data_IF_580286337135
#
_entry.id   IF_580286337135
#
_cell.length_a   1.000
_cell.length_b   1.000
_cell.length_c   1.000
_cell.angle_alpha   90.00
_cell.angle_beta   90.00
_cell.angle_gamma   90.00
#
_symmetry.space_group_name_H-M   'P 1'
#
loop_
_entity.id
_entity.type
_entity.pdbx_description
1 polymer ?
#
# COMPACT_ATOMS: atom_id res chain seq x y z
N UNK A 1 16.31 20.09 -7.79
CA UNK A 1 17.24 21.35 -8.35
C UNK A 1 16.30 21.73 -9.44
N UNK A 2 15.85 20.84 -9.92
CA UNK A 2 15.42 21.10 -11.54
C UNK A 2 13.67 21.92 -10.94
N UNK A 3 13.20 21.35 -9.80
CA UNK A 3 11.92 21.61 -9.72
C UNK A 3 12.17 23.28 -8.85
N UNK A 4 13.14 23.04 -8.30
CA UNK A 4 12.99 24.87 -7.71
C UNK A 4 13.43 26.01 -8.46
N UNK A 5 14.26 25.29 -9.99
CA UNK A 5 14.64 26.57 -10.97
C UNK A 5 13.22 26.49 -11.32
N UNK A 6 12.46 25.85 -11.79
CA UNK A 6 11.21 25.79 -12.50
C UNK A 6 10.47 26.85 -11.85
N UNK A 7 10.19 26.15 -10.45
CA UNK A 7 9.08 27.09 -9.71
C UNK A 7 9.24 28.03 -9.12
N UNK A 8 10.63 27.85 -8.31
CA UNK A 8 11.12 29.52 -7.85
C UNK A 8 10.96 29.50 -6.58
N UNK A 9 10.39 28.28 -5.96
CA UNK A 9 9.84 28.34 -4.59
C UNK A 9 11.38 27.22 -3.91
N UNK A 10 11.30 26.81 -2.34
CA UNK A 10 12.05 26.03 -1.96
C UNK A 10 11.57 24.71 -2.01
N UNK A 11 12.31 23.38 -2.62
CA UNK A 11 11.79 22.87 -2.76
C UNK A 11 12.98 21.11 -1.40
N UNK A 12 11.89 20.56 -0.86
CA UNK A 12 12.01 18.98 -0.28
C UNK A 12 12.00 17.88 -0.82
N UNK A 13 13.36 17.76 -1.05
CA UNK A 13 13.46 16.13 -1.83
C UNK A 13 14.15 15.09 -1.19
N UNK A 14 14.76 14.19 -1.63
CA UNK A 14 14.99 12.91 -1.32
C UNK A 14 14.50 12.17 0.16
N UNK A 15 13.41 11.82 0.35
CA UNK A 15 13.12 11.55 1.49
C UNK A 15 13.64 9.79 2.27
N UNK A 16 13.90 9.38 1.05
CA UNK A 16 14.31 8.25 1.28
C UNK A 16 16.06 7.42 1.48
N UNK A 17 17.13 8.20 0.68
CA UNK A 17 18.27 8.04 0.56
C UNK A 17 18.97 7.73 2.11
N UNK A 18 18.63 8.61 3.27
CA UNK A 18 19.09 8.60 4.26
C UNK A 18 18.37 6.98 4.90
N UNK A 19 16.93 6.43 5.02
CA UNK A 19 16.97 5.46 5.53
C UNK A 19 17.27 4.46 4.63
N UNK A 20 17.86 4.95 3.47
CA UNK A 20 18.53 3.06 2.90
C UNK A 20 19.69 2.97 2.88
N UNK A 21 20.61 4.08 3.39
CA UNK A 21 21.60 4.36 3.83
C UNK A 21 22.15 3.81 5.10
N UNK A 22 21.30 3.95 5.82
CA UNK A 22 21.05 3.47 7.39
C UNK A 22 20.83 1.78 7.70
N UNK A 23 20.67 1.48 6.35
CA UNK A 23 19.93 0.06 6.24
C UNK A 23 18.45 -0.64 6.32
N UNK A 24 17.76 0.45 6.13
CA UNK A 24 16.08 0.50 5.76
C UNK A 24 16.00 0.13 4.28
N UNK A 25 14.73 -0.29 4.59
CA UNK A 25 14.12 -0.18 3.11
C UNK A 25 13.45 0.51 2.11
N UNK A 26 13.74 2.57 2.79
CA UNK A 26 13.28 3.27 2.18
C UNK A 26 11.73 3.53 2.11
N UNK A 27 10.81 2.39 2.35
CA UNK A 27 9.61 2.70 2.47
C UNK A 27 8.98 0.94 3.41
N UNK A 28 7.24 1.87 3.74
CA UNK A 28 6.55 2.71 3.31
C UNK A 28 6.93 3.69 3.95
N UNK A 29 6.58 5.40 3.51
CA UNK A 29 7.26 6.56 4.36
C UNK A 29 5.74 7.35 5.03
N UNK A 30 4.47 6.81 4.51
CA UNK A 30 3.26 6.69 4.71
C UNK A 30 2.88 6.63 6.23
N UNK A 31 3.23 6.20 7.05
CA UNK A 31 3.17 5.21 8.37
C UNK A 31 2.97 6.98 9.41
N UNK A 32 3.65 7.63 9.63
CA UNK A 32 3.98 8.32 10.01
C UNK A 32 2.88 9.49 10.01
N UNK A 33 2.49 10.15 8.95
CA UNK A 33 1.47 10.74 7.97
C UNK A 33 0.10 10.04 8.82
N UNK A 34 -0.32 8.75 8.23
CA UNK A 34 -1.15 8.21 9.02
C UNK A 34 -1.60 8.74 10.30
N UNK A 35 -0.44 7.94 11.37
CA UNK A 35 -0.72 8.10 12.49
C UNK A 35 -0.72 9.75 12.94
N UNK A 36 -0.69 10.49 12.27
CA UNK A 36 -1.01 11.99 12.61
C UNK A 36 -2.49 12.11 12.35
N UNK A 37 -2.77 11.86 10.92
CA UNK A 37 -4.02 12.09 10.41
C UNK A 37 -5.08 11.32 11.63
N UNK A 38 -4.73 9.91 12.09
CA UNK A 38 -5.06 9.19 13.09
C UNK A 38 -5.30 9.38 14.14
N UNK A 39 -4.89 10.76 14.58
CA UNK A 39 -5.15 11.12 16.24
C UNK A 39 -6.23 11.73 16.64
N UNK A 40 -7.11 10.85 17.69
CA UNK A 40 -7.89 10.90 18.15
C UNK A 40 -9.21 10.40 18.00
N UNK A 41 -8.74 9.12 16.61
CA UNK A 41 -9.48 8.15 16.44
C UNK A 41 -9.10 6.64 17.80
N UNK A 42 -10.44 5.66 17.46
CA UNK A 42 -10.04 4.69 17.91
C UNK A 42 -9.02 3.54 17.50
N UNK A 43 -8.53 2.71 18.44
CA UNK A 43 -7.08 2.21 17.53
C UNK A 43 -7.43 0.48 18.76
N UNK A 44 -7.37 -0.85 18.32
CA UNK A 44 -6.13 -0.60 16.79
C UNK A 44 -7.00 -0.17 15.69
N UNK A 45 -5.87 0.39 15.19
CA UNK A 45 -6.59 0.64 13.18
C UNK A 45 -5.56 0.64 12.04
N UNK A 46 -6.21 -0.17 11.36
CA UNK A 46 -5.73 -0.26 10.02
C UNK A 46 -6.04 0.72 8.97
N UNK A 47 -4.49 1.12 8.04
CA UNK A 47 -5.20 1.68 7.31
C UNK A 47 -3.95 0.72 6.20
N UNK A 48 -4.88 0.86 4.84
CA UNK A 48 -4.28 0.30 3.95
C UNK A 48 -4.38 0.55 2.69
N UNK A 49 -3.44 1.01 1.73
CA UNK A 49 -3.32 1.46 0.46
C UNK A 49 -2.64 0.70 -0.10
N UNK A 50 -3.77 0.28 -1.34
CA UNK A 50 -3.95 -0.54 -2.58
C UNK A 50 -3.42 0.33 -4.17
N UNK A 51 -2.47 0.38 -4.25
CA UNK A 51 -1.62 1.14 -5.30
C UNK A 51 -1.38 -0.23 -6.50
N UNK A 52 -0.10 0.09 -7.10
CA UNK A 52 0.74 -0.95 -8.31
C UNK A 52 0.81 -2.17 -6.93
N UNK A 53 1.69 -1.80 -5.40
CA UNK A 53 1.62 -2.45 -4.95
C UNK A 53 0.46 -2.19 -3.28
N UNK A 54 0.64 -3.11 -2.64
CA UNK A 54 -0.76 -2.96 -1.80
C UNK A 54 0.48 -3.00 -0.50
N UNK A 55 0.29 -1.85 0.66
CA UNK A 55 0.70 -1.76 1.93
C UNK A 55 -0.25 -1.65 2.54
N UNK A 56 0.46 -1.84 4.06
CA UNK A 56 -0.33 -1.35 5.65
C UNK A 56 0.32 -0.45 6.18
N UNK A 57 -0.57 0.46 6.89
CA UNK A 57 -0.15 0.55 7.94
C UNK A 57 -0.85 0.40 9.53
N UNK A 58 -0.86 -0.15 10.28
CA UNK A 58 -1.00 -0.66 11.63
C UNK A 58 -0.99 0.21 12.63
N UNK A 59 -1.65 0.81 13.62
CA UNK A 59 -1.67 1.65 14.45
C UNK A 59 -2.44 1.45 15.57
N UNK A 60 -1.08 0.92 16.77
CA UNK A 60 -1.39 0.14 17.91
C UNK A 60 -2.52 0.97 18.75
N UNK A 61 -3.02 0.68 19.78
CA UNK A 61 -3.68 0.94 21.04
C UNK A 61 -2.57 1.26 22.12
N UNK A 62 -1.91 1.12 21.88
CA UNK A 62 -0.39 1.74 22.60
C UNK A 62 0.75 2.39 22.04
N UNK A 63 0.13 3.48 20.53
CA UNK A 63 0.68 4.02 19.82
C UNK A 63 2.09 3.38 19.09
N UNK A 64 1.77 2.19 19.04
CA UNK A 64 2.90 1.78 18.12
C UNK A 64 2.23 1.41 17.12
N UNK A 65 3.00 1.89 15.91
CA UNK A 65 3.26 1.80 14.44
C UNK A 65 3.71 0.54 13.61
N UNK A 66 3.13 -0.27 13.01
CA UNK A 66 4.15 -0.73 11.97
C UNK A 66 3.27 -1.21 10.52
N UNK A 67 4.12 -0.99 10.07
CA UNK A 67 4.00 -0.95 8.27
C UNK A 67 4.98 -1.94 7.67
N UNK A 68 4.02 -2.59 6.28
CA UNK A 68 4.53 -3.11 5.39
C UNK A 68 4.15 -3.15 4.14
N UNK A 69 4.95 -3.53 3.06
CA UNK A 69 4.03 -4.12 1.93
C UNK A 69 3.65 -5.56 1.99
N UNK A 70 2.21 -5.66 1.52
CA UNK A 70 1.13 -6.98 1.84
C UNK A 70 1.42 -8.07 0.41
N UNK A 71 1.93 -7.21 -0.48
CA UNK A 71 1.97 -7.84 -2.02
C UNK A 71 1.64 -7.26 -2.89
N UNK A 72 1.27 -7.74 -4.10
CA UNK A 72 1.01 -6.90 -5.30
C UNK A 72 -0.72 -6.14 -5.37
N UNK A 73 -1.10 -4.96 -5.57
CA UNK A 73 -2.04 -4.52 -5.26
C UNK A 73 -2.94 -4.48 -6.87
N UNK A 74 -2.96 -2.92 -7.56
CA UNK A 74 -4.05 -2.88 -8.77
C UNK A 74 -3.23 -3.04 -9.71
N UNK A 75 -1.81 -2.99 -9.53
CA UNK A 75 -0.42 -3.20 -10.72
C UNK A 75 -1.30 -4.40 -11.69
N UNK A 76 -1.11 -5.59 -10.88
CA UNK A 76 -1.13 -6.53 -12.15
C UNK A 76 -2.95 -6.47 -12.61
N UNK A 77 -3.75 -5.92 -12.28
CA UNK A 77 -4.91 -5.86 -12.73
C UNK A 77 -5.12 -4.75 -13.85
N UNK A 78 -4.26 -3.37 -13.47
CA UNK A 78 -3.67 -2.46 -14.45
C UNK A 78 -3.50 -3.31 -15.50
N UNK A 79 -2.45 -3.72 -15.79
CA UNK A 79 -1.69 -4.63 -16.91
C UNK A 79 -2.74 -5.64 -17.39
N UNK A 80 -3.70 -6.05 -17.12
CA UNK A 80 -4.38 -7.07 -17.50
C UNK A 80 -5.83 -5.95 -18.40
N UNK A 81 -6.32 -5.06 -17.86
CA UNK A 81 -6.75 -4.26 -18.33
C UNK A 81 -6.50 -3.67 -19.08
N UNK A 82 -5.43 -3.09 -19.34
CA UNK A 82 -4.10 -2.58 -20.61
C UNK A 82 -3.96 -3.53 -21.54
N UNK A 83 -3.74 -5.09 -21.34
CA UNK A 83 -3.50 -5.82 -22.29
C UNK A 83 -4.81 -6.03 -22.77
N UNK A 84 -5.81 -6.49 -22.39
CA UNK A 84 -6.98 -6.91 -22.68
C UNK A 84 -8.08 -6.02 -23.39
N UNK A 85 -8.03 -5.07 -22.72
CA UNK A 85 -9.55 -3.90 -23.20
C UNK A 85 -8.98 -2.30 -23.63
N UNK A 86 -7.67 -1.94 -23.39
CA UNK A 86 -6.76 -1.30 -24.34
C UNK A 86 -7.52 0.48 -22.98
N UNK A 87 -7.66 -0.37 -21.74
CA UNK A 87 -8.16 0.56 -20.59
C UNK A 87 -6.72 0.80 -19.30
N UNK A 88 -6.68 1.92 -18.79
CA UNK A 88 -5.56 2.07 -17.95
C UNK A 88 -5.47 1.08 -16.96
N UNK A 89 -7.19 0.80 -16.35
CA UNK A 89 -6.80 0.12 -15.07
C UNK A 89 -8.22 -0.64 -15.26
N UNK A 90 -8.98 -1.26 -14.66
CA UNK A 90 -9.98 -2.47 -14.65
C UNK A 90 -11.06 -1.01 -13.89
N UNK A 91 -11.69 -0.68 -14.73
CA UNK A 91 -12.86 0.42 -14.32
C UNK A 91 -13.77 -0.26 -13.53
N UNK A 92 -14.09 0.09 -12.34
CA UNK A 92 -15.19 -0.43 -11.28
C UNK A 92 -15.23 -1.40 -10.96
N UNK A 93 -13.74 -2.64 -11.17
CA UNK A 93 -13.96 -3.71 -11.28
C UNK A 93 -14.48 -4.74 -12.08
N UNK A 94 -15.12 -4.37 -13.35
CA UNK A 94 -16.13 -4.97 -14.21
C UNK A 94 -15.40 -6.18 -14.48
N UNK A 95 -13.92 -6.05 -15.01
CA UNK A 95 -13.18 -7.44 -15.72
C UNK A 95 -13.24 -8.72 -14.16
N UNK A 96 -13.20 -7.64 -13.64
CA UNK A 96 -12.75 -8.61 -12.46
C UNK A 96 -13.89 -9.25 -11.75
N UNK A 97 -14.81 -8.46 -11.88
CA UNK A 97 -16.41 -9.15 -11.25
C UNK A 97 -16.86 -10.17 -12.30
N UNK A 98 -16.71 -10.06 -13.38
CA UNK A 98 -17.57 -10.90 -14.42
C UNK A 98 -16.82 -12.26 -14.24
N UNK A 99 -15.55 -12.24 -13.57
CA UNK A 99 -14.95 -13.93 -13.71
C UNK A 99 -14.96 -14.60 -12.67
N UNK A 100 -14.52 -15.67 -12.88
CA UNK A 100 -14.41 -16.63 -11.36
C UNK A 100 -12.66 -17.02 -10.90
N UNK A 101 -12.81 -17.02 -9.50
CA UNK A 101 -11.25 -17.07 -9.14
C UNK A 101 -10.93 -18.43 -9.45
N UNK A 102 -9.70 -19.10 -9.86
CA UNK A 102 -9.07 -20.06 -9.72
C UNK A 102 -8.05 -20.51 -8.27
N UNK A 103 -8.76 -21.11 -7.50
CA UNK A 103 -8.36 -21.30 -6.03
C UNK A 103 -7.34 -21.78 -6.44
N UNK A 104 -6.96 -23.07 -7.01
CA UNK A 104 -5.56 -23.37 -7.27
C UNK A 104 -4.40 -22.71 -7.58
N UNK A 105 -4.62 -21.62 -8.68
CA UNK A 105 -3.61 -20.59 -8.99
C UNK A 105 -3.46 -19.86 -7.93
N UNK A 106 -4.60 -19.31 -6.92
CA UNK A 106 -4.75 -18.32 -5.84
C UNK A 106 -3.65 -18.94 -5.29
N UNK A 107 -3.67 -20.30 -4.60
CA UNK A 107 -2.82 -20.80 -3.57
C UNK A 107 -1.66 -20.71 -3.96
N UNK A 108 -0.92 -21.15 -4.97
CA UNK A 108 -0.19 -21.08 -5.72
C UNK A 108 0.81 -19.73 -5.49
N UNK A 109 0.02 -18.44 -5.86
CA UNK A 109 0.78 -17.41 -5.67
C UNK A 109 0.82 -16.90 -4.38
N UNK A 110 -0.09 -17.39 -3.72
CA UNK A 110 0.00 -17.35 -1.61
C UNK A 110 1.18 -17.77 -1.26
N UNK A 111 1.66 -18.75 -2.16
CA UNK A 111 2.91 -20.07 -1.31
C UNK A 111 4.01 -19.11 -1.60
N UNK A 112 4.18 -18.12 -2.19
CA UNK A 112 5.44 -17.60 -2.30
C UNK A 112 5.98 -17.15 -1.35
N UNK A 113 7.57 -17.28 -0.96
CA UNK A 113 7.85 -16.68 0.53
C UNK A 113 7.67 -16.06 0.90
N UNK A 114 7.60 -14.46 0.43
CA UNK A 114 7.69 -13.18 0.76
C UNK A 114 6.43 -13.39 1.78
N UNK A 115 5.05 -13.83 1.41
CA UNK A 115 4.17 -13.53 2.82
C UNK A 115 4.87 -14.75 3.72
N UNK A 116 5.52 -15.41 3.91
CA UNK A 116 6.01 -15.95 5.55
C UNK A 116 6.99 -14.50 6.09
N UNK A 117 7.62 -14.19 5.11
CA UNK A 117 8.44 -13.16 5.76
C UNK A 117 7.67 -11.87 6.80
N UNK A 118 8.31 -11.83 8.11
CA UNK A 118 7.85 -10.82 9.07
C UNK A 118 7.91 -9.67 8.56
N UNK A 119 6.99 -8.29 9.29
CA UNK A 119 7.21 -7.18 9.30
C UNK A 119 8.42 -6.68 9.79
N UNK A 120 8.81 -5.45 9.48
CA UNK A 120 8.51 -4.58 7.74
C UNK A 120 9.33 -5.25 6.92
N UNK A 121 8.23 -5.21 5.61
CA UNK A 121 8.95 -5.71 4.62
C UNK A 121 8.74 -4.68 3.45
N UNK A 122 9.25 -4.53 2.58
CA UNK A 122 8.86 -3.86 1.04
C UNK A 122 9.00 -5.19 0.09
N UNK A 123 8.44 -4.29 -1.01
CA UNK A 123 7.74 -5.23 -2.46
C UNK A 123 8.83 -4.33 -3.62
N UNK A 124 9.52 -4.60 -4.36
CA UNK A 124 9.24 -3.98 -5.94
C UNK A 124 7.86 -4.87 -6.68
N UNK A 125 7.20 -3.32 -7.34
CA UNK A 125 6.49 -3.72 -8.14
C UNK A 125 6.46 -5.12 -9.09
N UNK A 126 7.94 -5.06 -9.76
CA UNK A 126 8.03 -6.20 -10.68
C UNK A 126 8.61 -7.46 -10.00
N UNK A 127 8.55 -7.68 -8.58
CA UNK A 127 8.96 -8.84 -8.29
C UNK A 127 8.26 -10.43 -8.54
N UNK A 128 6.82 -9.65 -8.41
CA UNK A 128 5.85 -11.14 -8.67
C UNK A 128 5.58 -11.10 -10.11
N UNK A 129 6.11 -10.64 -10.95
CA UNK A 129 5.87 -10.44 -12.71
C UNK A 129 6.15 -11.76 -13.27
N UNK A 130 6.89 -12.13 -13.31
CA UNK A 130 6.91 -13.84 -13.61
C UNK A 130 5.94 -14.95 -13.29
N UNK A 131 5.95 -14.75 -11.90
CA UNK A 131 4.67 -15.77 -11.28
C UNK A 131 3.64 -15.38 -11.81
N UNK A 132 2.90 -14.04 -11.64
CA UNK A 132 1.77 -13.86 -11.95
C UNK A 132 1.99 -13.97 -13.32
N UNK A 133 2.50 -13.78 -14.55
CA UNK A 133 2.18 -14.45 -15.80
C UNK A 133 1.85 -15.51 -16.11
N UNK A 134 2.85 -16.62 -15.06
CA UNK A 134 2.29 -18.00 -15.02
C UNK A 134 1.01 -18.45 -14.58
N UNK A 135 0.96 -17.93 -13.59
CA UNK A 135 -0.52 -18.15 -12.79
C UNK A 135 -1.75 -17.64 -13.86
N UNK A 136 -1.37 -16.73 -14.39
CA UNK A 136 -2.64 -16.21 -15.27
C UNK A 136 -2.55 -16.79 -16.98
N UNK A 137 -1.50 -17.92 -17.39
CA UNK A 137 -1.23 -18.18 -18.13
C UNK A 137 -2.52 -19.39 -18.49
N UNK A 138 -3.01 -19.35 -19.88
CA UNK A 138 -4.09 -19.97 -19.77
C UNK A 138 -5.65 -19.67 -19.48
N UNK A 139 -5.88 -18.81 -18.81
CA UNK A 139 -6.74 -18.12 -18.21
C UNK A 139 -7.95 -17.20 -18.72
N UNK A 140 -8.85 -17.51 -19.04
CA UNK A 140 -9.60 -16.21 -19.97
C UNK A 140 -9.64 -14.71 -19.21
N UNK A 141 -9.64 -14.04 -19.71
CA UNK A 141 -9.17 -12.36 -18.96
C UNK A 141 -9.64 -12.11 -17.27
N UNK A 142 -11.08 -12.29 -17.66
CA UNK A 142 -12.56 -12.25 -16.21
C UNK A 142 -11.66 -13.17 -15.13
N UNK A 143 -11.40 -14.13 -15.69
CA UNK A 143 -10.65 -15.38 -14.62
C UNK A 143 -9.42 -15.22 -13.79
N UNK A 144 -8.58 -14.41 -14.71
CA UNK A 144 -7.31 -14.06 -14.22
C UNK A 144 -7.70 -12.86 -13.84
N UNK A 145 -7.98 -11.84 -14.04
CA UNK A 145 -8.34 -10.61 -13.19
C UNK A 145 -9.35 -11.02 -11.71
N UNK A 146 -10.44 -11.48 -11.99
CA UNK A 146 -10.64 -12.11 -10.54
C UNK A 146 -9.65 -12.89 -9.56
N UNK A 147 -8.94 -13.84 -10.05
CA UNK A 147 -7.60 -14.36 -9.39
C UNK A 147 -7.04 -13.64 -8.78
N UNK A 148 -6.17 -12.35 -9.50
CA UNK A 148 -5.61 -11.46 -8.91
C UNK A 148 -5.76 -10.07 -8.30
N UNK A 149 -7.46 -10.33 -8.57
CA UNK A 149 -8.13 -9.33 -7.30
C UNK A 149 -8.18 -10.31 -5.81
N UNK A 150 -8.54 -11.49 -5.94
CA UNK A 150 -8.55 -11.99 -4.50
C UNK A 150 -7.02 -12.52 -4.19
N UNK A 151 -5.69 -12.42 -4.71
CA UNK A 151 -5.10 -12.30 -4.11
C UNK A 151 -4.15 -11.01 -3.69
N UNK A 152 -4.61 -10.39 -3.99
CA UNK A 152 -4.34 -8.63 -3.52
C UNK A 152 -4.98 -8.90 -2.16
N UNK A 153 -6.25 -9.51 -1.95
CA UNK A 153 -7.20 -9.15 -0.73
C UNK A 153 -6.68 -10.26 0.32
N UNK A 154 -6.29 -11.36 -0.39
CA UNK A 154 -5.73 -12.21 1.07
C UNK A 154 -4.61 -11.90 0.80
N UNK A 155 -3.22 -11.26 0.11
CA UNK A 155 -2.39 -10.55 0.60
C UNK A 155 -2.29 -9.81 1.78
N UNK A 156 -3.34 -8.62 1.74
CA UNK A 156 -3.42 -7.85 2.98
C UNK A 156 -4.15 -8.74 3.70
N UNK A 157 -5.22 -9.75 3.62
CA UNK A 157 -5.83 -9.91 4.89
C UNK A 157 -4.58 -11.23 6.00
N UNK A 158 -3.78 -11.70 5.35
CA UNK A 158 -2.62 -12.69 5.51
C UNK A 158 -1.21 -11.98 6.44
N UNK A 159 -1.76 -10.61 6.10
CA UNK A 159 -0.49 -9.21 6.37
C UNK A 159 -0.60 -9.55 8.32
N UNK A 160 0.42 -9.82 8.75
CA UNK A 160 0.94 -10.22 10.64
C UNK A 160 0.45 -8.78 11.02
N UNK A 161 -0.56 -8.84 11.32
CA UNK A 161 -1.46 -7.88 12.34
C UNK A 161 -1.02 -8.13 13.93
N UNK A 162 -0.32 -7.31 14.95
CA UNK A 162 0.18 -7.42 16.56
C UNK A 162 -1.41 -7.66 16.96
N UNK A 163 -2.63 -7.00 16.70
CA UNK A 163 -3.47 -7.24 17.35
C UNK A 163 -4.58 -7.02 16.36
N UNK A 164 -6.04 -7.48 16.68
CA UNK A 164 -6.90 -7.29 15.29
C UNK A 164 -7.23 -5.98 15.51
N UNK A 165 -7.74 -5.39 14.00
CA UNK A 165 -8.09 -4.25 14.04
C UNK A 165 -9.31 -3.55 14.44
N UNK A 166 -9.70 -2.35 15.16
CA UNK A 166 -11.60 -1.92 15.16
C UNK A 166 -12.36 -1.80 14.12
N UNK A 167 -10.75 -1.22 13.07
CA UNK A 167 -11.95 -0.62 11.99
C UNK A 167 -10.62 -0.87 10.74
N UNK A 168 -10.58 -0.71 9.57
CA UNK A 168 -10.06 -0.85 8.23
C UNK A 168 -10.35 0.29 7.27
N UNK A 169 -9.41 0.84 7.12
CA UNK A 169 -9.52 2.28 6.32
C UNK A 169 -8.57 2.04 4.41
N UNK A 170 -9.07 2.60 3.62
CA UNK A 170 -9.09 2.01 2.48
C UNK A 170 -8.84 2.82 1.84
N UNK A 171 -7.30 3.34 1.47
CA UNK A 171 -6.82 4.45 0.42
C UNK A 171 -6.17 3.63 -0.88
N UNK A 172 -5.54 4.84 -1.50
CA UNK A 172 -4.91 4.56 -3.12
C UNK A 172 -5.96 3.77 -3.65
N UNK A 173 -5.91 3.55 -5.39
CA UNK A 173 -6.51 3.35 -6.18
C UNK A 173 -7.35 2.67 -6.16
N UNK A 174 -7.15 1.54 -5.59
CA UNK A 174 -8.10 0.22 -5.15
C UNK A 174 -9.55 0.45 -3.95
N UNK A 175 -9.55 1.80 -3.55
CA UNK A 175 -10.42 2.14 -2.45
C UNK A 175 -11.84 2.14 -3.61
N UNK A 176 -11.67 2.29 -4.98
CA UNK A 176 -12.57 2.63 -6.33
C UNK A 176 -12.85 1.67 -6.63
N UNK A 177 -12.49 -0.11 -6.19
CA UNK A 177 -12.88 -1.20 -7.06
C UNK A 177 -13.49 -1.83 -6.19
N UNK A 178 -14.75 -2.04 -6.11
CA UNK A 178 -16.04 -2.31 -5.44
C UNK A 178 -15.57 -3.93 -5.67
N UNK A 179 -14.94 -4.79 -6.07
CA UNK A 179 -14.17 -6.12 -6.19
C UNK A 179 -13.51 -6.27 -4.79
N UNK A 180 -12.37 -5.49 -4.94
CA UNK A 180 -11.91 -5.50 -3.94
C UNK A 180 -11.93 -5.15 -2.29
N UNK A 181 -13.06 -4.15 -2.40
CA UNK A 181 -13.53 -3.86 -1.49
C UNK A 181 -14.70 -4.54 -0.26
N UNK A 182 -15.33 -5.37 -1.62
CA UNK A 182 -15.66 -6.56 -1.37
C UNK A 182 -15.20 -7.53 -0.61
N UNK A 183 -14.34 -8.20 -1.01
CA UNK A 183 -13.06 -9.03 -0.95
C UNK A 183 -12.59 -8.50 0.49
N UNK A 184 -12.09 -7.23 1.17
CA UNK A 184 -11.73 -6.85 1.93
C UNK A 184 -12.50 -6.90 2.95
N UNK A 185 -13.79 -6.59 2.88
CA UNK A 185 -14.98 -6.53 3.89
C UNK A 185 -15.68 -8.06 4.24
N UNK A 186 -15.49 -9.20 3.40
CA UNK A 186 -15.66 -10.35 3.69
C UNK A 186 -14.46 -10.90 4.29
N UNK A 187 -13.06 -10.76 4.29
CA UNK A 187 -11.84 -11.35 4.85
C UNK A 187 -11.26 -10.58 6.73
N UNK A 188 -12.35 -9.04 6.58
CA UNK A 188 -12.21 -8.86 8.07
C UNK A 188 -13.35 -8.57 8.81
N UNK A 189 -13.56 -9.42 9.88
CA UNK A 189 -14.56 -9.24 10.85
C UNK A 189 -14.89 -7.68 11.56
N UNK A 190 -14.95 -6.58 11.02
CA UNK A 190 -14.71 -5.05 11.11
C UNK A 190 -15.19 -4.30 9.88
N UNK A 191 -15.58 -2.81 10.61
CA UNK A 191 -15.76 -2.36 9.26
C UNK A 191 -14.33 -1.78 8.11
N UNK A 192 -14.85 -2.35 6.80
CA UNK A 192 -14.00 -1.56 6.00
C UNK A 192 -14.32 -0.81 4.65
N UNK A 193 -14.04 0.71 5.24
CA UNK A 193 -14.49 1.53 4.81
C UNK A 193 -13.16 2.43 3.56
N UNK A 194 -13.69 3.76 2.70
CA UNK A 194 -12.74 4.05 2.02
C UNK A 194 -12.52 4.92 3.27
N UNK A 195 -11.38 5.81 3.12
CA UNK A 195 -10.55 6.99 4.09
C UNK A 195 -11.32 8.25 3.54
N UNK A 196 -12.16 8.19 2.99
CA UNK A 196 -13.23 9.16 2.94
C UNK A 196 -14.67 8.97 3.78
N UNK A 197 -14.64 8.11 4.43
CA UNK A 197 -15.53 7.56 5.50
C UNK A 197 -15.39 8.54 6.49
N UNK A 198 -14.02 8.65 6.62
CA UNK A 198 -13.71 9.58 7.86
C UNK A 198 -12.90 11.34 7.26
N UNK A 199 -13.05 11.55 6.49
CA UNK A 199 -13.36 12.92 5.78
C UNK A 199 -11.40 13.21 5.12
N UNK A 200 -10.60 11.86 5.09
CA UNK A 200 -9.61 12.25 4.52
C UNK A 200 -9.84 12.08 2.87
N UNK A 201 -9.33 12.75 2.36
CA UNK A 201 -8.81 13.08 0.79
C UNK A 201 -8.15 11.70 0.09
N UNK A 202 -8.89 10.84 -0.39
CA UNK A 202 -8.14 9.49 -0.86
C UNK A 202 -6.91 9.95 -2.15
N UNK A 203 -7.60 11.09 -2.97
CA UNK A 203 -7.28 11.47 -4.04
C UNK A 203 -6.02 12.46 -4.01
N UNK A 204 -5.39 13.00 -2.82
CA UNK A 204 -4.69 14.36 -2.14
C UNK A 204 -3.79 13.29 -1.43
N UNK A 205 -4.33 12.13 -0.53
CA UNK A 205 -3.51 11.91 0.82
C UNK A 205 -1.72 11.29 0.42
N UNK A 206 -1.70 11.15 -0.97
CA UNK A 206 -0.12 10.88 -0.72
C UNK A 206 0.45 12.53 -0.97
N UNK A 207 -0.21 13.56 -1.86
CA UNK A 207 1.04 14.79 -2.21
C UNK A 207 0.52 15.08 -0.47
N UNK A 208 -0.77 15.37 0.31
CA UNK A 208 -0.50 15.74 1.43
C UNK A 208 0.35 14.76 2.43
N UNK A 209 0.72 13.84 2.31
CA UNK A 209 1.53 12.96 3.05
C UNK A 209 3.16 13.46 2.37
N UNK A 210 3.69 13.66 1.69
CA UNK A 210 4.90 14.59 1.31
C UNK A 210 5.31 15.67 2.03
N UNK A 211 3.90 16.64 1.85
CA UNK A 211 3.84 18.00 2.27
C UNK A 211 4.36 17.67 3.62
N UNK A 212 3.51 16.84 4.43
CA UNK A 212 3.78 16.27 5.66
C UNK A 212 5.16 16.08 6.16
N UNK A 213 5.79 15.02 5.39
CA UNK A 213 7.32 14.92 5.70
C UNK A 213 7.96 16.11 5.28
N UNK A 214 7.79 16.89 4.23
CA UNK A 214 8.78 17.77 3.68
C UNK A 214 8.64 18.76 5.42
N UNK A 215 7.59 18.96 5.40
CA UNK A 215 7.52 19.70 7.13
C UNK A 215 8.56 19.05 8.07
N UNK A 216 8.27 17.75 8.45
CA UNK A 216 9.22 16.96 9.32
C UNK A 216 10.77 17.34 8.96
N UNK A 217 10.88 16.71 7.98
CA UNK A 217 12.69 16.91 7.45
C UNK A 217 13.05 18.38 7.66
N UNK A 218 12.45 19.30 7.06
CA UNK A 218 12.79 20.99 7.51
C UNK A 218 12.68 21.08 9.66
N UNK A 219 12.24 19.94 10.25
CA UNK A 219 11.73 20.17 11.80
C UNK A 219 13.19 19.56 12.13
N UNK A 220 13.99 18.74 11.56
CA UNK A 220 14.75 17.38 11.70
C UNK A 220 13.74 16.79 12.59
N UNK A 221 12.63 15.99 12.59
CA UNK A 221 12.00 15.03 12.88
C UNK A 221 11.82 13.70 12.23
N UNK A 222 12.03 12.68 12.40
CA UNK A 222 11.90 11.32 11.84
C UNK A 222 11.09 11.15 10.74
N UNK A 223 11.63 10.46 9.90
CA UNK A 223 10.39 10.16 8.43
C UNK A 223 10.06 8.65 8.79
N UNK A 224 10.74 8.18 9.17
CA UNK A 224 10.51 6.27 9.24
C UNK A 224 11.20 5.94 11.02
N UNK A 225 10.80 4.90 10.74
CA UNK A 225 11.26 4.09 12.31
C UNK A 225 11.42 2.70 11.78
N UNK A 226 12.03 1.84 12.96
CA UNK A 226 12.38 0.42 12.68
C UNK A 226 11.54 -0.27 12.40
N UNK A 227 10.49 -0.14 12.88
CA UNK A 227 8.87 -0.81 12.55
C UNK A 227 8.28 -0.49 11.50
N UNK A 228 8.60 0.42 10.90
CA UNK A 228 7.97 1.03 9.16
C UNK A 228 8.89 0.51 7.88
N UNK A 229 10.37 0.56 7.92
CA UNK A 229 11.02 0.78 6.87
C UNK A 229 12.59 -0.65 7.42
N UNK A 230 12.47 -1.09 8.88
CA UNK A 230 13.55 -1.48 9.39
C UNK A 230 14.82 -1.35 9.67
N UNK A 231 14.73 0.00 9.46
CA UNK A 231 16.12 0.97 9.82
C UNK A 231 16.58 0.75 11.50
N UNK A 232 17.27 0.67 11.95
CA UNK A 232 18.21 0.47 13.21
C UNK A 232 17.45 1.01 14.24
N UNK A 233 17.32 2.38 13.72
CA UNK A 233 16.84 3.61 14.62
C UNK A 233 16.00 4.40 14.07
N UNK A 234 15.49 5.75 14.66
CA UNK A 234 14.42 6.28 14.15
C UNK A 234 15.41 7.49 13.07
N UNK A 235 14.79 7.72 11.67
CA UNK A 235 15.96 8.29 10.66
C UNK A 235 14.73 9.90 10.39
N UNK A 236 15.75 10.44 10.04
CA UNK A 236 15.73 11.44 9.42
C UNK A 236 15.78 11.68 8.11
N UNK A 237 15.20 12.75 7.01
CA UNK A 237 15.43 12.33 5.88
C UNK A 237 15.83 13.57 5.07
N UNK A 238 15.13 13.45 3.68
CA UNK A 238 14.66 15.23 2.93
C UNK A 238 16.05 15.69 3.04
N UNK A 239 16.26 16.41 1.95
CA UNK A 239 17.18 17.54 1.17
C UNK A 239 16.46 18.64 0.54
N UNK A 240 16.45 20.07 1.70
CA UNK A 240 15.96 21.20 0.89
C UNK A 240 16.89 21.55 -0.33
N UNK A 241 16.61 22.21 -1.27
CA UNK A 241 17.34 22.81 -2.15
C UNK A 241 16.33 24.36 -2.46
N UNK A 242 16.61 25.58 -1.90
CA UNK A 242 16.05 26.89 -2.64
C UNK A 242 17.21 28.04 -1.56
#
# INVERSE_FOLDING_TARGET
>A
ALLHQLCKIPVVSDFRSADVQAGGQGAPLAPLFHAALAQGMPKPLLVVNIGGVANMTFLGADGGILACDTGPGNGPLDDLAQKFLGLPYDKDGALAASGTVDEARLEALLGHPYFARPAPKSLDRLSFSGLIAQATEGLAPADAAATLAAFCVAGIARAPLPAPPLRVLVCGGGRKNPVLMAGLAAAFDVPVEPVEAVGWDGDALEAQCFGYLAVRSLRGLPLSLPTTTGVARAMTGGVLTG
#
